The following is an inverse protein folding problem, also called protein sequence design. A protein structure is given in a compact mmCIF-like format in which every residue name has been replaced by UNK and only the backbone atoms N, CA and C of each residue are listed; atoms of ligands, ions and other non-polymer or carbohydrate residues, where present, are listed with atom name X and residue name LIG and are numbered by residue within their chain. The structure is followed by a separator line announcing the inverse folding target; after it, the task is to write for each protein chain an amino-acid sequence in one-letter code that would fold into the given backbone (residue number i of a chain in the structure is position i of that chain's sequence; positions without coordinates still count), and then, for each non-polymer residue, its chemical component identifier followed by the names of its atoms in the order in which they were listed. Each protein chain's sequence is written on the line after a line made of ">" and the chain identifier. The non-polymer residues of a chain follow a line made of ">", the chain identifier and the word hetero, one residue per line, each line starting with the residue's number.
data_IF_358449918189
#
_entry.id   IF_358449918189
#
_cell.length_a   1.000
_cell.length_b   1.000
_cell.length_c   1.000
_cell.angle_alpha   90.00
_cell.angle_beta   90.00
_cell.angle_gamma   90.00
#
_symmetry.space_group_name_H-M   'P 1'
#
loop_
_entity.id
_entity.type
_entity.pdbx_description
1 polymer ?
#
# COMPACT_ATOMS: atom_id res chain seq x y z
N UNK A 1 -14.20 6.76 -3.33
CA UNK A 1 -13.90 6.69 -2.00
C UNK A 1 -12.70 7.87 -1.40
N UNK A 2 -13.33 8.51 -0.28
CA UNK A 2 -11.75 9.36 0.18
C UNK A 2 -10.78 8.78 0.85
N UNK A 3 -9.91 8.26 0.33
CA UNK A 3 -8.84 8.14 0.94
C UNK A 3 -7.96 8.83 2.09
N UNK A 4 -7.28 8.08 3.36
CA UNK A 4 -6.99 9.14 4.14
C UNK A 4 -5.46 9.49 4.07
N UNK A 5 -5.20 10.69 4.33
CA UNK A 5 -3.33 11.14 4.53
C UNK A 5 -2.11 9.67 4.03
N UNK A 6 -2.55 8.67 4.87
CA UNK A 6 -1.40 7.68 4.50
C UNK A 6 -1.34 7.15 2.44
N UNK A 7 -2.42 7.64 2.00
CA UNK A 7 -2.58 7.36 0.64
C UNK A 7 -1.49 8.34 -0.21
N UNK A 8 -1.57 9.76 0.66
CA UNK A 8 -0.97 10.90 -0.12
C UNK A 8 0.95 10.66 0.00
N UNK A 9 1.29 11.66 -1.22
CA UNK A 9 2.76 11.55 -1.54
C UNK A 9 3.56 12.40 -1.03
N UNK A 10 2.53 13.38 -0.20
CA UNK A 10 3.43 14.77 0.35
C UNK A 10 3.94 14.05 1.43
N UNK A 11 5.42 14.76 1.18
CA UNK A 11 6.54 14.74 2.42
C UNK A 11 7.03 13.32 2.11
N UNK A 12 6.96 12.28 1.19
CA UNK A 12 7.69 11.19 0.77
C UNK A 12 8.77 11.22 -0.22
N UNK A 13 9.85 10.55 0.19
CA UNK A 13 10.91 10.35 -0.95
C UNK A 13 10.74 9.51 -1.70
N UNK A 14 11.77 9.16 -2.45
CA UNK A 14 12.22 7.77 -3.47
C UNK A 14 12.08 6.90 -2.41
N UNK A 15 13.46 7.40 -1.63
CA UNK A 15 14.28 6.05 -0.39
C UNK A 15 12.74 5.25 -0.02
N UNK A 16 11.58 5.93 0.82
CA UNK A 16 10.35 5.36 1.14
C UNK A 16 9.79 4.48 0.09
N UNK A 17 9.82 5.31 -1.21
CA UNK A 17 8.62 4.06 -1.76
C UNK A 17 9.51 3.15 -2.57
N UNK A 18 10.59 3.22 -2.36
CA UNK A 18 11.79 2.17 -3.08
C UNK A 18 11.69 0.71 -1.24
N UNK A 19 11.40 1.38 -0.26
CA UNK A 19 11.56 0.53 0.87
C UNK A 19 9.89 0.06 1.12
N UNK A 20 8.95 1.02 0.59
CA UNK A 20 7.86 0.20 0.79
C UNK A 20 7.83 -1.10 -0.20
N UNK A 21 8.12 -1.29 -1.17
CA UNK A 21 8.01 -2.10 -2.29
C UNK A 21 9.29 -3.13 -2.10
N UNK A 22 10.24 -2.82 -1.04
CA UNK A 22 11.53 -4.22 -1.03
C UNK A 22 10.68 -4.90 0.39
N UNK A 23 9.92 -4.07 1.61
CA UNK A 23 9.36 -4.53 1.82
C UNK A 23 7.91 -5.67 1.59
N UNK A 24 7.39 -5.61 0.83
CA UNK A 24 6.54 -6.69 0.12
C UNK A 24 7.15 -7.36 -0.40
N UNK A 25 8.34 -7.43 -1.57
CA UNK A 25 9.13 -8.02 -2.08
C UNK A 25 9.65 -9.04 -1.08
N UNK A 26 10.11 -9.01 0.10
CA UNK A 26 10.54 -9.79 0.93
C UNK A 26 9.34 -10.61 1.78
N UNK A 27 8.18 -9.82 1.51
CA UNK A 27 7.43 -11.08 2.00
C UNK A 27 6.44 -11.64 1.37
N UNK A 28 6.80 -11.51 -0.40
CA UNK A 28 6.65 -12.22 -1.58
C UNK A 28 7.60 -13.31 -1.55
N UNK A 29 8.87 -13.67 -1.01
CA UNK A 29 9.87 -14.88 -0.46
C UNK A 29 9.32 -15.54 0.12
N UNK A 30 8.85 -15.20 1.39
CA UNK A 30 8.29 -15.88 2.64
C UNK A 30 6.98 -16.46 2.89
N UNK A 31 6.39 -16.33 1.42
CA UNK A 31 5.11 -17.31 1.38
C UNK A 31 5.25 -18.83 0.90
N UNK A 32 4.25 -19.85 1.19
CA UNK A 32 4.34 -20.88 0.91
C UNK A 32 3.73 -21.52 -0.14
N UNK A 33 2.48 -20.79 -0.08
CA UNK A 33 1.37 -21.02 -1.20
C UNK A 33 0.89 -20.17 -2.58
N UNK A 34 0.39 -20.63 -3.32
CA UNK A 34 0.35 -19.60 -4.74
C UNK A 34 -0.37 -18.78 -4.28
N UNK A 35 -1.65 -18.48 -3.63
CA UNK A 35 -2.67 -17.84 -3.35
C UNK A 35 -2.02 -16.87 -2.51
N UNK A 36 -1.16 -17.04 -1.84
CA UNK A 36 -0.32 -15.67 -0.71
C UNK A 36 0.69 -15.25 -1.31
N UNK A 37 1.34 -15.85 -2.53
CA UNK A 37 2.23 -15.32 -4.02
C UNK A 37 1.68 -14.72 -4.80
N UNK A 38 0.48 -14.88 -4.84
CA UNK A 38 -0.28 -14.02 -5.72
C UNK A 38 -1.02 -12.57 -5.14
N UNK A 39 -0.81 -12.55 -3.17
CA UNK A 39 -1.70 -11.45 -2.59
C UNK A 39 -0.24 -10.65 -2.77
N UNK A 40 0.72 -11.35 -2.31
CA UNK A 40 2.46 -10.40 -1.91
C UNK A 40 2.65 -9.94 -3.58
N UNK A 41 2.55 -10.33 -4.67
CA UNK A 41 2.32 -9.81 -5.67
C UNK A 41 2.19 -9.02 -6.13
N UNK A 42 0.74 -9.03 -5.72
CA UNK A 42 -0.27 -7.47 -6.04
C UNK A 42 -0.22 -6.24 -5.31
N UNK A 43 0.58 -6.74 -4.14
CA UNK A 43 1.24 -6.10 -3.14
C UNK A 43 2.45 -5.14 -4.08
N UNK A 44 3.60 -5.81 -4.63
CA UNK A 44 4.57 -5.19 -4.75
C UNK A 44 4.42 -4.51 -6.05
N UNK A 45 3.50 -4.98 -7.06
CA UNK A 45 2.81 -3.88 -7.85
C UNK A 45 1.84 -3.19 -7.65
N UNK A 46 1.01 -3.10 -6.68
CA UNK A 46 0.88 -1.49 -6.35
C UNK A 46 1.82 -0.50 -6.04
N UNK A 47 2.57 -1.05 -5.02
CA UNK A 47 4.04 -0.53 -4.52
C UNK A 47 4.46 0.38 -6.17
N UNK A 48 4.63 -0.53 -7.03
CA UNK A 48 5.32 -0.04 -8.17
C UNK A 48 4.26 0.85 -8.30
N UNK A 49 3.15 0.56 -8.65
CA UNK A 49 2.21 1.90 -9.78
C UNK A 49 2.15 3.29 -8.26
N UNK A 50 2.24 3.23 -7.19
CA UNK A 50 2.63 4.38 -6.13
C UNK A 50 4.18 4.79 -6.03
N UNK A 51 5.03 4.58 -6.72
CA UNK A 51 6.64 5.05 -7.11
C UNK A 51 6.47 5.22 -8.55
N UNK A 52 5.53 4.77 -9.82
CA UNK A 52 4.84 5.58 -10.95
C UNK A 52 4.64 6.76 -10.58
N UNK A 53 3.58 6.63 -9.95
CA UNK A 53 2.66 8.10 -9.41
C UNK A 53 3.25 9.15 -8.66
N UNK A 54 4.30 8.68 -7.78
CA UNK A 54 5.31 9.73 -7.64
C UNK A 54 6.32 10.20 -8.36
N UNK A 55 6.70 9.51 -8.86
CA UNK A 55 6.96 10.30 -9.83
C UNK A 55 6.22 11.42 -11.02
N UNK A 56 5.51 11.40 -11.08
CA UNK A 56 4.44 11.88 -11.99
C UNK A 56 3.68 12.77 -11.66
N UNK A 57 3.91 12.68 -9.77
CA UNK A 57 3.04 14.02 -8.78
C UNK A 57 1.55 13.63 -9.22
N UNK A 58 1.51 12.33 -8.98
CA UNK A 58 0.06 11.74 -9.19
C UNK A 58 -0.02 10.69 -7.68
N UNK A 59 -0.84 10.51 -6.87
CA UNK A 59 -1.01 9.75 -6.23
C UNK A 59 -0.57 7.75 -6.39
N UNK A 60 -1.01 7.76 -7.21
CA UNK A 60 -1.04 6.41 -8.24
C UNK A 60 -1.24 6.33 -9.63
N UNK A 61 -0.51 5.39 -10.67
CA UNK A 61 -0.90 4.69 -11.18
C UNK A 61 -0.95 3.80 -11.62
N UNK A 62 -2.28 3.25 -11.98
CA UNK A 62 -3.11 1.99 -12.07
C UNK A 62 -1.83 0.99 -13.17
N UNK A 63 -1.83 0.12 -12.23
CA UNK A 63 -1.06 -1.04 -12.86
C UNK A 63 -1.60 -2.70 -13.22
N UNK A 64 -1.22 -3.19 -14.33
CA UNK A 64 -1.63 -4.56 -14.26
C UNK A 64 -1.43 -5.74 -13.21
N UNK A 65 -2.27 -5.96 -12.32
CA UNK A 65 -2.40 -7.00 -11.30
C UNK A 65 -2.28 -6.60 -10.00
N UNK A 66 -2.42 -5.09 -10.07
CA UNK A 66 -3.11 -4.47 -8.62
C UNK A 66 -4.50 -4.38 -7.99
N UNK A 67 -5.35 -4.90 -8.48
CA UNK A 67 -6.79 -5.09 -8.34
C UNK A 67 -7.24 -6.06 -7.41
N UNK A 68 -6.01 -6.79 -6.42
CA UNK A 68 -6.32 -7.59 -5.54
C UNK A 68 -5.70 -6.58 -4.31
N UNK A 69 -5.12 -6.18 -4.31
CA UNK A 69 -4.53 -5.58 -3.63
C UNK A 69 -5.44 -3.92 -3.23
N UNK A 70 -6.10 -2.78 -4.91
CA UNK A 70 -6.87 -2.28 -4.43
C UNK A 70 -8.22 -2.58 -3.91
N UNK A 71 -8.79 -4.07 -3.81
CA UNK A 71 -9.54 -4.31 -2.77
C UNK A 71 -9.26 -4.52 -1.47
N UNK A 72 -8.40 -5.02 -1.14
CA UNK A 72 -7.82 -4.77 -0.05
C UNK A 72 -7.62 -3.62 0.94
N UNK A 73 -7.04 -2.66 0.32
CA UNK A 73 -7.49 -1.56 0.59
C UNK A 73 -8.98 -0.88 0.90
N UNK A 74 -9.68 -0.75 -0.36
CA UNK A 74 -11.13 -0.83 0.31
C UNK A 74 -11.47 -1.74 1.27
N UNK A 75 -11.44 -2.47 1.15
CA UNK A 75 -11.73 -3.68 2.60
C UNK A 75 -11.38 -2.64 3.94
N UNK A 76 -10.23 -1.95 4.13
CA UNK A 76 -9.49 -1.80 5.10
C UNK A 76 -10.06 -0.14 5.51
N UNK A 77 -9.84 0.53 4.29
CA UNK A 77 -10.96 1.64 4.14
C UNK A 77 -12.03 1.91 5.17
N UNK A 78 -13.25 0.79 4.64
CA UNK A 78 -14.30 0.55 5.43
C UNK A 78 -14.16 -0.02 6.83
N UNK A 79 -13.16 -0.95 6.66
CA UNK A 79 -13.03 -1.72 8.25
C UNK A 79 -12.59 -0.45 8.98
N UNK A 80 -11.71 0.27 8.94
CA UNK A 80 -11.36 1.07 9.88
C UNK A 80 -10.41 2.49 9.31
N UNK A 81 -11.29 2.53 8.17
CA UNK A 81 -11.00 4.33 7.21
C UNK A 81 -9.38 4.38 7.43
N UNK A 82 -8.50 3.64 7.17
CA UNK A 82 -7.33 3.82 6.33
C UNK A 82 -6.65 2.49 5.81
N UNK A 83 -5.85 3.04 4.83
CA UNK A 83 -5.06 1.86 3.59
C UNK A 83 -3.93 1.01 4.16
N UNK A 84 -3.56 1.48 5.73
CA UNK A 84 -2.61 0.62 5.92
C UNK A 84 -3.08 -0.62 7.01
N UNK A 85 -2.72 -1.47 6.86
CA UNK A 85 -2.77 -2.52 7.66
C UNK A 85 -2.57 -2.47 9.48
N UNK A 86 -3.61 -3.10 10.22
CA UNK A 86 -3.86 -3.18 11.63
C UNK A 86 -2.63 -2.82 12.36
N UNK A 87 -1.51 -3.29 11.95
CA UNK A 87 -0.29 -3.08 12.37
C UNK A 87 0.40 -1.76 12.76
N UNK A 88 -0.09 -0.39 11.98
CA UNK A 88 0.39 0.22 11.43
C UNK A 88 -0.79 2.04 12.62
N UNK A 89 -1.77 0.90 12.96
CA UNK A 89 -2.55 1.81 13.45
C UNK A 89 -2.50 2.24 14.90
N UNK A 90 -2.76 3.29 15.52
CA UNK A 90 -2.43 4.30 17.02
C UNK A 90 -3.69 3.82 17.86
N UNK A 91 -4.05 3.16 18.51
CA UNK A 91 -5.18 3.08 19.09
C UNK A 91 -6.80 2.53 18.53
N UNK A 92 -6.21 1.46 17.39
CA UNK A 92 -7.56 1.50 16.38
C UNK A 92 -7.54 2.61 15.45
N UNK A 93 -6.89 3.89 15.26
CA UNK A 93 -6.96 4.91 14.48
C UNK A 93 -5.91 5.06 13.54
N UNK A 94 -6.24 5.87 12.29
CA UNK A 94 -4.84 6.10 11.40
C UNK A 94 -4.55 6.78 11.92
N UNK A 95 -2.71 6.53 11.64
CA UNK A 95 -1.85 7.55 12.75
C UNK A 95 -1.59 8.82 11.06
N UNK A 96 -1.86 9.04 10.19
CA UNK A 96 -2.05 9.94 9.97
C UNK A 96 -2.67 10.79 10.37
N UNK A 97 -2.88 10.89 11.72
CA UNK A 97 -4.00 12.26 12.24
C UNK A 97 -3.11 12.32 13.41
N UNK A 98 -2.22 11.37 13.85
CA UNK A 98 -1.63 11.56 14.88
C UNK A 98 -0.21 12.35 15.30
N UNK A 99 -0.23 13.60 14.50
CA UNK A 99 0.45 14.69 14.59
C UNK A 99 0.32 15.44 16.05
#
# INVERSE_FOLDING_TARGET
>A
MKLCACYTNEGVGLGTRCQDIWDELVELFEVETVDEFLDEWSDVVYGIGRLIGWFWGVEYVGVYGDARHIKKIEGRMREHGCIRSRRHLIDGKCCSLCN
#
